data_IF_622216414595
#
_entry.id   IF_622216414595
#
_cell.length_a   1.000
_cell.length_b   1.000
_cell.length_c   1.000
_cell.angle_alpha   90.00
_cell.angle_beta   90.00
_cell.angle_gamma   90.00
#
_symmetry.space_group_name_H-M   'P 1'
#
loop_
_entity.id
_entity.type
_entity.pdbx_description
1 polymer ?
#
# COMPACT_ATOMS: atom_id res chain seq x y z
N UNK A 1 52.34 18.55 -1.87
CA UNK A 1 51.13 16.68 -2.25
C UNK A 1 50.10 17.15 -2.90
N UNK A 2 49.69 16.58 -3.85
CA UNK A 2 48.14 16.90 -4.24
C UNK A 2 47.34 15.82 -3.67
N UNK A 3 46.11 16.13 -3.07
CA UNK A 3 44.89 15.19 -2.75
C UNK A 3 44.47 15.25 -4.08
N UNK A 4 44.47 13.71 -4.80
CA UNK A 4 43.34 14.12 -5.67
C UNK A 4 42.33 12.81 -5.20
N UNK A 5 41.37 13.92 -4.85
CA UNK A 5 40.00 12.97 -4.04
C UNK A 5 39.24 13.01 -5.67
N UNK A 6 39.42 11.47 -6.07
CA UNK A 6 38.45 10.73 -6.79
C UNK A 6 37.14 10.86 -6.45
N UNK A 7 36.42 11.51 -7.37
CA UNK A 7 35.32 11.70 -7.03
C UNK A 7 34.45 10.57 -7.30
N UNK A 8 34.18 9.72 -6.36
CA UNK A 8 33.28 8.70 -6.96
C UNK A 8 31.83 8.99 -7.42
N UNK A 9 31.44 8.89 -8.67
CA UNK A 9 29.87 9.01 -9.21
C UNK A 9 29.19 8.49 -7.98
N UNK A 10 27.85 8.66 -7.69
CA UNK A 10 27.22 8.74 -6.37
C UNK A 10 26.76 7.24 -6.86
N UNK A 11 25.86 7.14 -8.54
CA UNK A 11 25.49 5.96 -8.62
C UNK A 11 26.43 4.62 -8.75
N UNK A 12 27.61 5.13 -8.85
CA UNK A 12 28.64 3.60 -8.52
C UNK A 12 29.13 3.39 -7.45
N UNK A 13 29.00 4.26 -6.33
CA UNK A 13 29.04 4.09 -5.02
C UNK A 13 28.30 2.23 -4.32
N UNK A 14 26.97 2.41 -4.81
CA UNK A 14 26.82 1.21 -4.67
C UNK A 14 26.84 -0.11 -5.17
N UNK A 15 27.16 0.04 -6.24
CA UNK A 15 27.71 -1.42 -6.89
C UNK A 15 28.88 -1.71 -6.46
N UNK A 16 28.75 -3.18 -6.86
CA UNK A 16 30.35 -4.04 -6.06
C UNK A 16 31.36 -4.07 -6.62
N UNK A 17 32.45 -4.29 -5.82
CA UNK A 17 33.88 -4.46 -6.04
C UNK A 17 34.19 -4.52 -7.39
N UNK A 18 33.75 -5.95 -8.04
CA UNK A 18 33.78 -6.28 -9.33
C UNK A 18 32.87 -5.65 -10.23
N UNK A 19 32.18 -4.50 -10.03
CA UNK A 19 32.03 -3.60 -10.98
C UNK A 19 32.15 -2.19 -10.89
N UNK A 20 33.35 -2.01 -10.41
CA UNK A 20 34.04 -1.01 -9.95
C UNK A 20 33.74 0.11 -8.85
N UNK A 21 32.55 -0.54 -8.19
CA UNK A 21 31.97 0.34 -6.79
C UNK A 21 32.39 0.00 -5.73
N UNK A 22 32.11 0.78 -4.49
CA UNK A 22 32.25 0.79 -3.35
C UNK A 22 31.61 -0.59 -2.42
N UNK A 23 30.84 -1.29 -2.73
CA UNK A 23 29.92 -2.29 -2.50
C UNK A 23 28.96 -1.49 -1.44
N UNK A 24 28.53 -0.40 -1.29
CA UNK A 24 27.93 -0.10 -0.01
C UNK A 24 26.41 -0.14 -0.39
N UNK A 25 25.67 -0.53 0.47
CA UNK A 25 24.50 -0.95 -0.01
C UNK A 25 23.67 0.70 0.31
N UNK A 26 22.78 0.34 -0.41
CA UNK A 26 21.79 1.84 -0.86
C UNK A 26 20.46 1.40 0.18
N UNK A 27 20.83 2.46 0.83
CA UNK A 27 20.21 2.28 2.30
C UNK A 27 18.59 3.13 1.98
N UNK A 28 18.19 4.13 1.09
CA UNK A 28 17.39 4.40 0.80
C UNK A 28 16.40 3.27 -0.24
N UNK A 29 16.83 2.76 -0.80
CA UNK A 29 16.08 1.27 -1.48
C UNK A 29 16.06 0.44 -0.84
N UNK A 30 16.93 0.41 0.10
CA UNK A 30 16.73 -1.00 1.22
C UNK A 30 15.61 -0.20 2.25
N UNK A 31 15.16 1.08 2.89
CA UNK A 31 14.62 1.51 3.93
C UNK A 31 12.73 1.53 2.98
N UNK A 32 13.00 2.03 1.85
CA UNK A 32 11.58 1.89 0.67
C UNK A 32 11.15 0.45 0.65
N UNK A 33 11.78 -0.83 0.40
CA UNK A 33 11.63 -1.85 0.30
C UNK A 33 11.00 -2.78 2.03
N UNK A 34 11.27 -2.11 2.56
CA UNK A 34 11.11 -2.41 4.30
C UNK A 34 10.04 -1.62 4.40
N UNK A 35 9.70 -0.24 4.03
CA UNK A 35 7.86 -0.13 3.67
C UNK A 35 7.07 -0.80 3.07
N UNK A 36 7.61 -1.04 1.91
CA UNK A 36 6.84 -1.92 1.01
C UNK A 36 6.03 -2.96 2.17
N UNK A 37 6.96 -3.57 2.66
CA UNK A 37 6.95 -5.02 3.21
C UNK A 37 6.27 -5.03 4.39
N UNK A 38 6.12 -3.64 5.45
CA UNK A 38 5.25 -3.23 5.87
C UNK A 38 3.94 -2.86 5.76
N UNK A 39 4.05 -2.09 4.55
CA UNK A 39 2.67 -2.04 3.79
C UNK A 39 1.83 -3.43 3.25
N UNK A 40 2.57 -4.24 2.91
CA UNK A 40 1.38 -5.30 2.82
C UNK A 40 1.32 -6.08 3.66
N UNK A 41 1.84 -6.08 4.77
CA UNK A 41 1.36 -6.56 5.83
C UNK A 41 0.68 -6.18 6.60
N UNK A 42 0.55 -4.87 6.66
CA UNK A 42 -0.78 -3.83 6.72
C UNK A 42 -2.14 -3.87 5.93
N UNK A 43 -1.85 -4.16 4.87
CA UNK A 43 -2.79 -4.62 3.92
C UNK A 43 -3.87 -5.93 3.82
N UNK A 44 -2.92 -6.60 4.17
CA UNK A 44 -3.25 -8.80 4.07
C UNK A 44 -3.62 -8.79 4.85
N UNK A 45 -3.50 -8.01 6.12
CA UNK A 45 -4.33 -8.36 7.48
C UNK A 45 -3.92 -9.70 8.04
N UNK A 46 -2.52 -10.31 7.74
CA UNK A 46 -1.91 -11.81 7.85
C UNK A 46 -2.04 -11.56 9.64
N UNK A 47 -2.18 -12.63 9.98
CA UNK A 47 -2.11 -12.31 11.40
C UNK A 47 -0.35 -12.82 11.77
N UNK A 48 -0.32 -11.29 12.22
CA UNK A 48 1.09 -11.11 12.92
C UNK A 48 0.81 -9.85 14.03
N UNK A 49 2.03 -10.01 14.87
CA UNK A 49 1.73 -9.08 16.36
C UNK A 49 1.86 -7.53 15.53
N UNK A 50 2.95 -7.08 14.36
CA UNK A 50 2.59 -5.88 13.51
C UNK A 50 1.09 -5.30 12.92
N UNK A 51 0.80 -6.43 12.66
CA UNK A 51 -0.45 -6.02 11.55
C UNK A 51 -1.93 -5.76 13.16
N UNK A 52 -2.10 -6.55 13.76
CA UNK A 52 -2.52 -6.30 15.04
C UNK A 52 -2.52 -5.10 15.77
N UNK A 53 -1.39 -4.85 16.21
CA UNK A 53 -0.74 -3.42 17.00
C UNK A 53 -1.10 -2.45 15.58
N UNK A 54 -1.37 -2.36 14.64
CA UNK A 54 -1.46 -1.14 13.55
C UNK A 54 -2.77 -1.35 13.60
N UNK A 55 -3.60 -2.43 13.62
CA UNK A 55 -5.55 -1.97 13.34
C UNK A 55 -5.78 -1.51 14.74
N UNK A 56 -5.06 -1.99 15.75
CA UNK A 56 -5.83 -1.60 17.16
C UNK A 56 -5.27 0.16 17.30
N UNK A 57 -3.66 0.37 17.14
CA UNK A 57 -3.50 1.81 17.98
C UNK A 57 -3.54 2.97 16.51
N UNK A 58 -2.78 2.28 15.31
CA UNK A 58 -2.18 2.88 14.21
C UNK A 58 -3.91 3.50 13.31
N UNK A 59 -4.70 2.50 13.00
CA UNK A 59 -5.81 2.79 12.19
C UNK A 59 -7.12 2.97 13.35
N UNK A 60 -7.47 2.21 14.57
CA UNK A 60 -8.32 2.80 15.30
C UNK A 60 -9.83 2.60 14.39
N UNK A 61 -10.21 1.80 13.70
CA UNK A 61 -11.58 1.68 13.29
C UNK A 61 -11.50 2.07 11.30
N UNK A 62 -10.45 2.71 10.48
CA UNK A 62 -9.96 3.31 9.47
C UNK A 62 -9.50 2.56 9.03
N UNK A 63 -9.77 2.80 7.74
CA UNK A 63 -9.24 2.20 6.71
C UNK A 63 -7.96 2.19 6.29
N UNK A 64 -7.55 0.79 5.96
CA UNK A 64 -5.70 1.03 5.84
C UNK A 64 -4.69 1.89 4.37
N UNK A 65 -5.80 1.51 3.28
CA UNK A 65 -5.33 2.06 2.05
C UNK A 65 -6.27 3.82 1.64
N UNK A 66 -6.91 3.99 2.64
CA UNK A 66 -7.39 5.66 2.83
C UNK A 66 -7.96 6.06 4.10
N UNK A 67 -7.08 5.65 4.90
CA UNK A 67 -6.83 6.99 5.88
C UNK A 67 -6.02 7.97 6.01
N UNK A 68 -6.05 8.76 6.42
CA UNK A 68 -5.07 9.78 5.65
C UNK A 68 -3.91 9.83 6.99
N UNK A 69 -2.73 10.36 6.49
CA UNK A 69 -1.64 10.29 7.08
C UNK A 69 -1.53 11.06 8.52
N UNK A 70 -2.09 10.83 9.99
CA UNK A 70 -1.65 11.83 11.10
C UNK A 70 -0.88 12.81 10.74
N UNK A 71 -0.83 13.75 11.03
CA UNK A 71 0.24 14.94 11.19
C UNK A 71 1.56 14.92 12.27
N UNK A 72 0.50 13.88 13.72
CA UNK A 72 1.35 13.35 14.79
C UNK A 72 1.91 11.68 15.00
N UNK A 73 2.00 11.24 13.39
CA UNK A 73 2.28 9.90 13.71
C UNK A 73 4.10 9.85 13.35
N UNK A 74 4.02 8.47 14.14
CA UNK A 74 6.04 8.12 13.82
C UNK A 74 6.59 8.35 12.24
N UNK A 75 7.50 8.45 12.05
CA UNK A 75 8.20 8.65 11.04
C UNK A 75 8.51 7.27 9.83
N UNK A 76 8.11 6.59 10.79
CA UNK A 76 8.10 4.75 9.97
C UNK A 76 6.76 5.00 9.50
N UNK A 77 5.90 5.29 10.38
CA UNK A 77 4.20 5.10 10.17
C UNK A 77 3.91 5.99 8.87
N UNK A 78 4.38 7.03 8.74
CA UNK A 78 4.23 8.32 8.12
C UNK A 78 4.73 7.60 6.52
N UNK A 79 5.77 7.14 6.51
CA UNK A 79 6.49 6.44 5.18
C UNK A 79 5.74 4.90 5.16
N UNK A 80 5.27 4.09 5.82
CA UNK A 80 4.67 3.03 5.55
C UNK A 80 2.99 3.62 4.53
N UNK A 81 2.37 4.49 5.28
CA UNK A 81 1.27 5.41 4.77
C UNK A 81 1.61 5.66 3.58
N UNK A 82 2.69 6.69 3.23
CA UNK A 82 3.12 6.94 1.72
C UNK A 82 3.62 6.35 1.08
N UNK A 83 3.79 4.88 0.79
CA UNK A 83 4.37 3.85 0.13
C UNK A 83 3.08 2.65 -0.11
N UNK A 84 1.68 3.31 0.07
CA UNK A 84 0.57 2.33 -0.27
C UNK A 84 0.55 2.82 -1.96
N UNK A 85 0.98 4.00 -2.38
CA UNK A 85 0.87 4.65 -3.70
C UNK A 85 1.69 3.87 -4.61
N UNK A 86 3.05 2.89 -4.22
CA UNK A 86 3.49 2.28 -5.06
C UNK A 86 2.95 1.18 -4.81
N UNK A 87 2.60 0.59 -3.60
CA UNK A 87 2.33 -0.81 -3.13
C UNK A 87 1.67 -1.21 -3.93
N UNK A 88 0.31 -0.28 -4.18
CA UNK A 88 -0.94 -0.92 -5.03
C UNK A 88 -0.54 -1.09 -6.52
N UNK A 89 0.14 -0.69 -6.94
CA UNK A 89 0.71 -0.88 -8.30
C UNK A 89 1.41 -2.37 -8.61
N UNK A 90 1.36 -2.85 -7.38
CA UNK A 90 2.03 -4.51 -7.01
C UNK A 90 1.05 -5.19 -6.17
N UNK A 91 0.13 -4.79 -5.95
CA UNK A 91 -1.16 -5.47 -5.23
C UNK A 91 -2.35 -6.43 -5.99
N UNK A 92 -2.57 -7.44 -5.98
CA UNK A 92 -3.21 -8.62 -6.80
C UNK A 92 -4.18 -8.76 -5.49
N UNK A 93 -5.87 -8.71 -6.33
CA UNK A 93 -6.92 -8.79 -5.21
C UNK A 93 -7.52 -10.22 -5.63
N UNK A 94 -7.61 -11.25 -5.05
CA UNK A 94 -8.79 -12.45 -5.54
C UNK A 94 -9.73 -12.43 -4.60
N UNK A 95 -10.75 -12.11 -5.35
CA UNK A 95 -12.31 -11.08 -4.83
C UNK A 95 -12.35 -12.74 -3.76
N UNK A 96 -12.44 -13.62 -4.61
CA UNK A 96 -13.16 -15.08 -4.15
C UNK A 96 -15.06 -14.76 -4.06
N UNK A 97 -15.81 -14.48 -2.81
CA UNK A 97 -16.71 -14.18 -2.23
C UNK A 97 -16.83 -13.28 -2.04
N UNK A 98 -15.85 -12.10 -2.17
CA UNK A 98 -15.95 -10.75 -1.91
C UNK A 98 -16.04 -10.69 -0.48
N UNK A 99 -16.26 -11.33 0.86
CA UNK A 99 -16.53 -10.94 2.32
C UNK A 99 -15.21 -10.52 2.68
N UNK A 100 -13.87 -10.94 2.33
CA UNK A 100 -13.16 -9.62 2.64
C UNK A 100 -12.26 -8.71 1.89
N UNK A 101 -12.71 -8.34 1.53
CA UNK A 101 -12.65 -7.18 0.09
C UNK A 101 -13.41 -5.66 0.58
N UNK A 102 -12.89 -4.81 0.91
CA UNK A 102 -13.92 -3.83 1.07
C UNK A 102 -13.95 -2.68 -0.25
N UNK A 103 -15.53 -2.82 -0.54
CA UNK A 103 -15.89 -2.25 -1.74
C UNK A 103 -15.15 -0.71 -2.29
N UNK A 104 -15.30 0.18 -1.15
CA UNK A 104 -14.51 1.25 -1.32
C UNK A 104 -13.42 1.79 -0.91
N UNK A 105 -12.62 1.00 -0.34
CA UNK A 105 -11.76 1.25 0.76
C UNK A 105 -10.28 0.37 0.27
N UNK A 106 -10.79 -0.85 -0.33
CA UNK A 106 -9.14 -1.57 -0.83
C UNK A 106 -9.23 -1.49 -2.37
N UNK A 107 -8.32 -1.50 -2.82
CA UNK A 107 -7.69 -1.29 -4.26
C UNK A 107 -7.92 -1.99 -5.41
N UNK A 108 -9.03 -2.79 -5.09
CA UNK A 108 -9.44 -4.58 -5.94
C UNK A 108 -9.66 -4.22 -7.47
N UNK A 109 -10.19 -3.29 -7.97
CA UNK A 109 -10.29 -2.81 -9.24
C UNK A 109 -9.73 -1.95 -9.94
N UNK A 110 -8.99 -0.73 -9.15
CA UNK A 110 -8.44 0.35 -10.21
C UNK A 110 -6.76 0.81 -9.75
N UNK A 111 -6.08 -0.22 -9.25
CA UNK A 111 -4.91 0.17 -8.52
C UNK A 111 -4.91 1.92 -7.80
N UNK A 112 -6.29 1.90 -6.77
CA UNK A 112 -6.94 3.11 -6.02
C UNK A 112 -7.60 2.78 -5.65
N UNK A 113 -8.03 2.50 -4.24
CA UNK A 113 -10.09 2.58 -3.76
C UNK A 113 -10.42 3.55 -4.64
N UNK A 114 -11.90 2.92 -4.82
CA UNK A 114 -13.24 3.26 -4.76
C UNK A 114 -13.29 5.19 -4.58
N UNK A 115 -13.33 4.65 -3.53
CA UNK A 115 -13.80 5.91 -2.45
C UNK A 115 -13.17 7.70 -3.34
N UNK A 116 -11.69 7.12 -3.79
CA UNK A 116 -11.10 7.85 -4.59
C UNK A 116 -11.27 8.58 -6.37
N UNK A 117 -12.45 7.72 -6.95
CA UNK A 117 -13.17 8.00 -8.05
C UNK A 117 -14.50 8.66 -7.83
N UNK A 118 -14.51 9.85 -8.14
CA UNK A 118 -15.77 10.77 -7.88
C UNK A 118 -16.76 10.36 -8.38
N UNK A 119 -16.03 10.04 -9.68
CA UNK A 119 -18.01 8.89 -10.70
C UNK A 119 -18.82 7.71 -9.79
N UNK A 120 -17.35 6.99 -9.25
CA UNK A 120 -17.83 5.72 -8.25
C UNK A 120 -18.97 6.37 -7.06
N UNK A 121 -18.30 6.96 -6.75
CA UNK A 121 -18.47 8.26 -5.42
C UNK A 121 -20.07 8.38 -5.99
N UNK A 122 -20.57 9.07 -6.61
CA UNK A 122 -21.67 10.00 -7.41
C UNK A 122 -22.49 8.58 -7.42
N UNK A 123 -22.63 7.92 -8.46
CA UNK A 123 -23.28 6.73 -8.69
C UNK A 123 -24.15 5.86 -7.62
N UNK A 124 -22.73 5.32 -6.59
CA UNK A 124 -23.00 4.08 -5.95
C UNK A 124 -23.19 4.25 -4.49
N UNK A 125 -22.24 5.33 -3.75
CA UNK A 125 -21.90 5.53 -2.66
C UNK A 125 -23.24 5.76 -1.89
N UNK A 126 -24.53 6.20 -2.34
CA UNK A 126 -25.97 6.04 -2.10
C UNK A 126 -26.27 4.43 -1.74
N UNK A 127 -25.84 3.95 -2.88
CA UNK A 127 -26.58 2.45 -2.58
C UNK A 127 -25.89 1.08 -2.00
N UNK A 128 -24.55 1.56 -1.88
CA UNK A 128 -23.48 0.40 -0.65
C UNK A 128 -23.35 1.54 0.70
N UNK A 129 -23.53 1.19 1.71
CA UNK A 129 -22.67 1.61 3.08
C UNK A 129 -21.36 2.31 2.50
N UNK A 130 -20.36 2.88 3.24
CA UNK A 130 -19.07 3.10 3.10
C UNK A 130 -18.17 1.91 3.89
N UNK A 131 -19.26 1.18 4.66
CA UNK A 131 -18.23 -0.10 5.16
C UNK A 131 -18.31 -1.25 4.48
N UNK A 132 -19.12 -0.98 2.82
CA UNK A 132 -19.59 -2.31 2.13
C UNK A 132 -18.45 -3.21 1.67
N UNK A 133 -18.56 -4.19 1.48
CA UNK A 133 -17.90 -5.18 1.32
C UNK A 133 -18.35 -5.64 -0.35
N UNK A 134 -17.27 -6.24 -0.96
CA UNK A 134 -17.22 -6.48 -2.71
C UNK A 134 -18.20 -8.06 -2.80
N UNK A 135 -18.76 -8.48 -2.08
CA UNK A 135 -19.72 -9.22 -1.37
C UNK A 135 -21.77 -8.73 -1.91
N UNK A 136 -21.44 -7.51 -2.21
CA UNK A 136 -22.97 -6.95 -2.66
C UNK A 136 -23.02 -6.89 -4.32
N UNK A 137 -21.93 -6.84 -4.78
CA UNK A 137 -21.52 -6.79 -6.09
C UNK A 137 -21.31 -8.56 -6.96
N UNK A 138 -21.88 -9.35 -5.81
CA UNK A 138 -21.84 -10.88 -6.44
C UNK A 138 -23.32 -11.26 -6.21
N UNK A 139 -23.66 -12.19 -7.53
CA UNK A 139 -24.44 -13.09 -7.12
C UNK A 139 -24.06 -14.78 -7.41
N UNK A 140 -24.19 -15.44 -6.44
CA UNK A 140 -23.72 -16.59 -6.77
C UNK A 140 -22.37 -16.90 -6.95
N UNK A 141 -21.33 -15.93 -6.56
CA UNK A 141 -19.96 -16.10 -6.76
C UNK A 141 -19.66 -15.54 -8.03
N UNK A 142 -20.53 -14.97 -9.43
CA UNK A 142 -20.47 -14.30 -10.49
C UNK A 142 -21.39 -12.69 -10.35
N UNK A 143 -20.22 -11.93 -10.95
CA UNK A 143 -20.51 -10.62 -11.14
C UNK A 143 -21.56 -10.15 -11.27
N UNK A 144 -22.80 -9.36 -10.24
CA UNK A 144 -23.92 -9.18 -10.72
C UNK A 144 -24.06 -7.90 -12.43
N UNK A 145 -24.31 -8.28 -13.06
CA UNK A 145 -24.22 -7.45 -14.23
C UNK A 145 -25.52 -6.15 -13.99
N UNK A 146 -26.63 -6.70 -13.04
CA UNK A 146 -27.57 -5.36 -12.65
C UNK A 146 -27.03 -4.11 -12.04
N UNK A 147 -26.01 -4.67 -11.45
CA UNK A 147 -25.48 -3.98 -10.58
C UNK A 147 -24.47 -3.00 -11.25
N UNK A 148 -23.59 -3.70 -12.26
CA UNK A 148 -22.75 -2.96 -12.93
C UNK A 148 -23.10 -2.28 -14.34
#
# INVERSE_FOLDING_TARGET
MSKCLHQAKAETIYLTKKEGGLGITDLARWNQAAYMGLTFKGASQVESIWASWVIMYHLRGKFFWTTNIPKDCSWVWRHVLKSREYAMKFTIYSIADGKGTLLWHDPWCHLSPLINSPAAKEAWQNLFGLEAKVEVLLDNRAWNEVVL
#
